data_IF_097195617878
#
_entry.id   IF_097195617878
#
_cell.length_a   1.000
_cell.length_b   1.000
_cell.length_c   1.000
_cell.angle_alpha   90.00
_cell.angle_beta   90.00
_cell.angle_gamma   90.00
#
_symmetry.space_group_name_H-M   'P 1'
#
loop_
_entity.id
_entity.type
_entity.pdbx_description
1 polymer ?
#
# COMPACT_ATOMS: atom_id res chain seq x y z
N UNK A 1 -2.70 4.70 20.25
CA UNK A 1 -3.86 3.66 19.85
C UNK A 1 -3.24 2.52 18.77
N UNK A 2 -3.50 1.23 18.98
CA UNK A 2 -3.48 0.32 17.58
C UNK A 2 -4.32 0.93 16.18
N UNK A 3 -3.94 1.29 15.45
CA UNK A 3 -4.81 1.42 14.15
C UNK A 3 -5.54 0.31 13.19
N UNK A 4 -4.64 -0.60 13.07
CA UNK A 4 -5.08 -1.53 12.37
C UNK A 4 -6.12 -2.73 12.94
N UNK A 5 -6.95 -2.84 12.01
CA UNK A 5 -8.01 -4.03 12.59
C UNK A 5 -7.63 -5.24 13.14
N UNK A 6 -7.94 -6.07 14.35
CA UNK A 6 -6.99 -7.27 14.97
C UNK A 6 -7.55 -7.97 13.81
N UNK A 7 -6.38 -8.57 13.66
CA UNK A 7 -5.97 -9.66 13.18
C UNK A 7 -4.62 -10.61 13.31
N UNK A 8 -4.73 -11.70 13.08
CA UNK A 8 -3.62 -12.83 13.83
C UNK A 8 -3.12 -13.91 12.69
N UNK A 9 -3.24 -13.26 11.44
CA UNK A 9 -2.66 -13.76 10.09
C UNK A 9 -1.37 -13.82 9.95
N UNK A 10 -0.86 -14.45 9.52
CA UNK A 10 0.65 -15.21 8.82
C UNK A 10 0.17 -15.56 7.47
N UNK A 11 -0.32 -15.61 6.58
CA UNK A 11 -0.69 -15.62 5.32
C UNK A 11 -1.61 -14.63 4.66
N UNK A 12 -1.51 -14.26 3.21
CA UNK A 12 -2.21 -13.11 2.68
C UNK A 12 -3.75 -13.94 3.00
N UNK A 13 -4.02 -14.96 2.36
CA UNK A 13 -5.54 -15.67 2.70
C UNK A 13 -6.24 -15.92 3.89
N UNK A 14 -5.26 -15.70 4.90
CA UNK A 14 -5.40 -15.99 6.34
C UNK A 14 -5.95 -14.05 6.60
N UNK A 15 -5.25 -13.48 6.00
CA UNK A 15 -5.73 -12.10 6.41
C UNK A 15 -6.74 -11.69 5.53
N UNK A 16 -7.27 -11.90 4.42
CA UNK A 16 -8.17 -11.85 3.67
C UNK A 16 -9.99 -12.69 4.42
N UNK A 17 -9.18 -13.84 4.50
CA UNK A 17 -10.33 -14.71 5.30
C UNK A 17 -10.43 -13.95 6.88
N UNK A 18 -10.22 -13.04 7.11
CA UNK A 18 -10.31 -12.41 8.61
C UNK A 18 -10.98 -11.03 8.47
N UNK A 19 -10.79 -10.15 6.74
CA UNK A 19 -11.33 -9.11 6.92
C UNK A 19 -12.99 -9.22 6.97
N UNK A 20 -13.39 -7.92 8.36
CA UNK A 20 -14.77 -8.19 9.14
C UNK A 20 -15.41 -7.75 7.54
N UNK A 21 -16.93 -8.43 7.43
CA UNK A 21 -17.67 -8.35 6.61
C UNK A 21 -18.21 -6.94 5.66
N UNK A 22 -18.00 -5.90 6.42
CA UNK A 22 -18.46 -4.70 6.19
C UNK A 22 -17.29 -3.85 5.11
N UNK A 23 -15.56 -4.38 5.51
CA UNK A 23 -14.83 -3.91 4.48
C UNK A 23 -14.41 -4.97 3.28
N UNK A 24 -14.80 -6.21 3.47
CA UNK A 24 -14.54 -7.28 2.49
C UNK A 24 -14.59 -7.44 0.88
N UNK A 25 -15.58 -6.52 1.05
CA UNK A 25 -15.75 -6.16 -0.10
C UNK A 25 -14.60 -5.14 -1.19
N UNK A 26 -14.41 -3.93 -0.64
CA UNK A 26 -13.47 -3.28 -0.51
C UNK A 26 -11.58 -3.78 -0.68
N UNK A 27 -11.22 -4.46 0.84
CA UNK A 27 -9.90 -5.14 0.58
C UNK A 27 -10.00 -6.13 -0.57
N UNK A 28 -10.66 -7.07 -1.23
CA UNK A 28 -11.05 -8.43 -2.15
C UNK A 28 -10.52 -7.19 -3.11
N UNK A 29 -11.87 -6.31 -3.85
CA UNK A 29 -11.80 -5.29 -4.82
C UNK A 29 -10.18 -5.08 -4.68
N UNK A 30 -9.58 -4.41 -3.50
CA UNK A 30 -8.19 -3.61 -3.74
C UNK A 30 -7.08 -4.58 -4.01
N UNK A 31 -7.38 -5.86 -3.54
CA UNK A 31 -6.18 -6.87 -3.50
C UNK A 31 -6.16 -7.51 -4.86
N UNK A 32 -7.20 -8.05 -5.59
CA UNK A 32 -7.27 -8.40 -7.09
C UNK A 32 -6.70 -6.58 -7.66
N UNK A 33 -7.26 -5.96 -7.72
CA UNK A 33 -6.57 -4.90 -8.61
C UNK A 33 -5.43 -4.20 -8.55
N UNK A 34 -5.10 -4.58 -7.25
CA UNK A 34 -3.37 -4.18 -7.00
C UNK A 34 -2.34 -5.39 -8.10
N UNK A 35 -2.70 -7.07 -7.79
CA UNK A 35 -2.41 -8.05 -8.01
C UNK A 35 -2.30 -7.82 -9.79
N UNK A 36 -3.33 -7.13 -10.46
CA UNK A 36 -3.91 -7.55 -11.46
C UNK A 36 -2.76 -5.94 -12.45
N UNK A 37 -2.88 -4.91 -11.76
CA UNK A 37 -2.00 -3.48 -12.07
C UNK A 37 -0.75 -3.98 -12.35
N UNK A 38 0.21 -4.64 -11.39
CA UNK A 38 1.46 -4.91 -10.94
C UNK A 38 1.99 -5.96 -11.23
N UNK A 39 1.47 -6.74 -11.82
CA UNK A 39 1.84 -8.53 -11.69
C UNK A 39 3.15 -8.64 -11.27
N UNK A 40 4.39 -7.91 -11.44
CA UNK A 40 5.51 -8.75 -11.10
C UNK A 40 6.12 -8.54 -9.80
N UNK A 41 4.73 -7.62 -9.32
CA UNK A 41 4.97 -7.45 -7.68
C UNK A 41 4.09 -8.66 -6.58
N UNK A 42 4.93 -9.85 -6.35
CA UNK A 42 3.97 -10.69 -5.87
C UNK A 42 3.82 -10.67 -4.39
N UNK A 43 2.13 -10.49 -3.97
CA UNK A 43 1.58 -10.58 -2.45
C UNK A 43 2.08 -11.20 -1.36
N UNK A 44 3.17 -10.81 -0.43
CA UNK A 44 2.86 -11.51 0.99
C UNK A 44 2.05 -10.84 2.51
N UNK A 45 2.72 -11.33 2.92
CA UNK A 45 1.95 -10.69 4.68
C UNK A 45 2.76 -9.99 4.97
N UNK A 46 2.25 -9.19 5.05
CA UNK A 46 3.53 -7.97 5.93
C UNK A 46 3.33 -6.96 7.30
N UNK A 47 3.40 -6.95 8.55
CA UNK A 47 3.18 -6.46 8.82
C UNK A 47 1.45 -6.32 9.65
N UNK A 48 0.67 -7.18 9.53
CA UNK A 48 -0.83 -6.77 9.50
C UNK A 48 -1.39 -6.33 8.15
N UNK A 49 -0.42 -6.09 7.37
CA UNK A 49 -0.77 -5.53 5.97
C UNK A 49 -0.56 -6.95 5.03
N UNK A 50 -1.28 -6.47 3.78
CA UNK A 50 -0.85 -7.75 2.31
C UNK A 50 0.19 -6.50 1.90
N UNK A 51 1.67 -7.03 1.74
CA UNK A 51 2.49 -6.22 1.10
C UNK A 51 2.68 -6.66 -0.52
N UNK A 52 2.78 -6.07 -1.72
CA UNK A 52 3.19 -6.18 -3.19
C UNK A 52 4.47 -5.80 -3.06
N UNK A 53 5.45 -7.03 -3.34
CA UNK A 53 6.92 -6.69 -4.16
C UNK A 53 7.58 -5.95 -2.52
N UNK A 54 9.06 -6.14 -3.17
CA UNK A 54 10.05 -5.28 -1.52
C UNK A 54 11.36 -4.98 -2.17
N UNK A 55 11.68 -4.16 -1.58
CA UNK A 55 12.93 -3.24 -1.44
C UNK A 55 13.96 -3.69 -0.48
N UNK A 56 15.20 -3.17 -0.18
CA UNK A 56 16.25 -2.95 0.75
C UNK A 56 16.23 -1.58 0.87
N UNK A 57 16.96 -1.58 2.60
CA UNK A 57 17.01 -0.14 2.47
C UNK A 57 17.90 -0.02 4.12
N UNK A 58 18.84 0.79 4.26
CA UNK A 58 19.63 0.93 5.43
C UNK A 58 18.63 2.11 6.04
N UNK A 59 18.25 1.36 7.97
CA UNK A 59 17.58 1.93 8.68
C UNK A 59 18.80 3.21 9.05
N UNK A 60 18.09 4.19 10.18
CA UNK A 60 18.78 5.15 11.04
C UNK A 60 20.12 4.51 11.78
N UNK A 61 20.24 3.37 11.85
CA UNK A 61 21.02 2.51 12.75
C UNK A 61 21.76 2.20 11.80
N UNK A 62 21.99 2.14 9.78
CA UNK A 62 22.65 1.23 8.88
C UNK A 62 22.64 0.01 8.98
N UNK A 63 20.89 -0.55 9.67
CA UNK A 63 20.96 -2.01 9.16
C UNK A 63 19.90 -2.19 8.12
N UNK A 64 20.32 -3.34 7.10
CA UNK A 64 19.51 -3.56 6.21
C UNK A 64 18.06 -3.58 6.90
N UNK A 65 16.88 -3.29 6.28
CA UNK A 65 15.61 -3.69 6.56
C UNK A 65 15.41 -3.84 5.48
N UNK A 66 14.11 -4.74 4.98
CA UNK A 66 13.11 -5.12 3.86
C UNK A 66 11.75 -4.44 4.23
N UNK A 67 11.40 -3.65 3.09
CA UNK A 67 10.04 -3.07 3.31
C UNK A 67 9.00 -3.64 1.95
N UNK A 68 8.17 -3.32 1.97
CA UNK A 68 7.09 -3.47 0.74
C UNK A 68 7.11 -2.51 0.08
N UNK A 69 6.60 -2.30 -1.27
CA UNK A 69 6.61 -1.15 -2.27
C UNK A 69 5.52 -0.96 -2.47
N UNK A 70 4.56 -1.46 -2.29
CA UNK A 70 3.12 -1.02 -1.84
C UNK A 70 2.49 -2.54 -0.84
N UNK A 71 1.69 -1.86 0.19
CA UNK A 71 0.48 -2.16 0.77
C UNK A 71 -0.57 -1.99 1.42
N UNK A 72 -1.31 -2.87 1.06
CA UNK A 72 -2.71 -3.09 1.08
C UNK A 72 -2.67 -3.34 2.97
N UNK A 73 -3.91 -2.48 3.61
CA UNK A 73 -3.73 -2.28 5.01
C UNK A 73 -5.46 -2.26 5.62
N UNK A 74 -5.85 -2.86 6.13
CA UNK A 74 -7.26 -2.91 6.64
C UNK A 74 -7.28 -2.17 7.64
N UNK A 75 -7.43 -0.78 7.77
CA UNK A 75 -7.45 -0.37 9.59
C UNK A 75 -8.99 -0.18 9.75
N UNK A 76 -9.17 -0.06 11.25
CA UNK A 76 -10.41 -0.03 11.81
C UNK A 76 -11.33 0.92 11.21
N UNK A 77 -11.39 1.61 10.27
CA UNK A 77 -12.09 3.08 10.03
C UNK A 77 -12.37 3.32 8.51
N UNK A 78 -10.99 2.77 8.11
CA UNK A 78 -10.77 3.23 6.57
C UNK A 78 -9.82 2.24 6.11
N UNK A 79 -9.80 2.17 4.91
CA UNK A 79 -8.56 1.46 3.86
C UNK A 79 -7.20 2.38 3.73
N UNK A 80 -5.93 1.92 3.90
CA UNK A 80 -4.69 2.48 3.18
C UNK A 80 -3.98 1.42 2.49
N UNK A 81 -3.88 1.84 1.66
CA UNK A 81 -2.41 1.71 0.61
C UNK A 81 -1.35 2.81 0.58
N UNK A 82 -0.12 1.59 1.03
CA UNK A 82 1.14 2.39 1.46
C UNK A 82 1.72 2.24 -0.16
N UNK A 83 1.80 3.38 -0.59
CA UNK A 83 3.22 3.62 -1.89
C UNK A 83 4.33 4.26 -1.19
N UNK A 84 5.36 2.96 -1.07
CA UNK A 84 6.82 3.71 -0.98
C UNK A 84 7.79 3.85 -1.93
N UNK A 85 7.46 4.52 -3.04
CA UNK A 85 7.89 5.44 -4.02
C UNK A 85 8.29 6.44 -4.55
N UNK A 86 8.98 7.11 -4.62
CA UNK A 86 9.49 8.43 -5.27
C UNK A 86 9.65 8.65 -6.08
N UNK A 87 9.38 10.03 -7.01
CA UNK A 87 9.45 10.61 -8.30
C UNK A 87 10.02 11.90 -8.12
N UNK A 88 11.60 11.90 -8.50
CA UNK A 88 12.47 13.28 -8.05
C UNK A 88 12.31 13.39 -6.95
N UNK A 89 12.02 14.32 -5.68
CA UNK A 89 11.91 14.27 -4.16
C UNK A 89 10.43 14.44 -3.38
N UNK A 90 9.60 14.25 -4.27
CA UNK A 90 8.35 13.58 -3.67
C UNK A 90 7.80 12.33 -3.79
N UNK A 91 7.13 11.97 -2.82
CA UNK A 91 6.42 10.67 -2.82
C UNK A 91 5.36 10.35 -3.96
N UNK A 92 5.40 9.08 -5.10
CA UNK A 92 4.28 9.04 -6.42
C UNK A 92 3.14 9.00 -5.24
N UNK A 93 2.56 9.30 -4.63
CA UNK A 93 1.14 9.15 -3.65
C UNK A 93 1.22 10.87 -3.85
N UNK A 94 1.89 11.67 -3.23
CA UNK A 94 1.70 12.93 -3.21
C UNK A 94 1.52 13.32 -4.50
N UNK A 95 2.46 13.56 -5.53
CA UNK A 95 2.60 13.96 -7.12
C UNK A 95 1.05 13.71 -7.21
N UNK A 96 0.51 12.52 -7.07
CA UNK A 96 -1.16 12.52 -7.86
C UNK A 96 -2.41 12.63 -7.45
N UNK A 97 -1.93 13.17 -5.77
CA UNK A 97 -3.29 13.32 -4.85
C UNK A 97 -4.54 14.10 -5.12
N UNK A 98 -4.21 15.12 -5.97
CA UNK A 98 -5.71 16.05 -6.45
C UNK A 98 -6.47 15.46 -7.74
N UNK A 99 -5.99 14.35 -7.93
CA UNK A 99 -6.27 13.11 -9.32
C UNK A 99 -7.03 12.14 -8.67
N UNK A 100 -6.61 11.74 -7.54
CA UNK A 100 -6.76 10.29 -6.67
C UNK A 100 -8.65 10.14 -6.62
N UNK A 101 -9.21 11.18 -6.28
CA UNK A 101 -10.89 11.29 -5.85
C UNK A 101 -10.87 11.96 -4.76
N UNK A 102 -11.91 11.40 -3.90
CA UNK A 102 -12.09 11.77 -2.98
C UNK A 102 -11.33 10.88 -1.19
N UNK A 103 -9.94 11.21 -1.60
CA UNK A 103 -9.28 10.61 -0.58
C UNK A 103 -8.47 11.02 0.50
N UNK A 104 -7.87 10.57 1.16
CA UNK A 104 -6.90 11.64 2.09
C UNK A 104 -5.29 11.09 1.79
N UNK A 105 -4.12 11.79 1.30
CA UNK A 105 -3.11 11.63 0.98
C UNK A 105 -2.29 12.06 1.87
N UNK A 106 -1.19 11.34 2.69
CA UNK A 106 -0.07 11.57 3.24
C UNK A 106 1.00 11.01 2.43
N UNK A 107 2.24 11.44 2.82
CA UNK A 107 3.54 11.05 2.19
C UNK A 107 3.53 9.73 1.58
N UNK A 108 3.15 8.87 1.99
CA UNK A 108 3.43 7.18 1.54
C UNK A 108 2.19 6.84 1.11
N UNK A 109 1.33 7.19 2.14
CA UNK A 109 -0.59 6.91 2.16
C UNK A 109 -1.27 7.48 1.48
N UNK A 110 -2.35 6.27 1.10
CA UNK A 110 -3.49 7.02 0.46
C UNK A 110 -4.41 6.03 1.10
N UNK A 111 -5.67 7.32 1.65
CA UNK A 111 -6.57 6.59 2.51
C UNK A 111 -7.80 7.26 2.50
N UNK A 112 -8.88 5.75 2.26
CA UNK A 112 -10.09 5.88 1.82
C UNK A 112 -11.74 5.03 2.91
N UNK A 113 -12.49 5.21 2.49
CA UNK A 113 -13.80 4.12 2.86
C UNK A 113 -14.10 3.01 1.86
N UNK A 114 -14.69 3.42 0.81
CA UNK A 114 -15.05 3.16 -0.54
C UNK A 114 -14.35 2.83 -1.69
N UNK A 115 -14.62 1.87 -2.55
CA UNK A 115 -13.78 2.18 -3.86
C UNK A 115 -14.64 2.89 -4.21
N UNK A 116 -15.69 3.98 -4.31
CA UNK A 116 -16.16 4.72 -5.25
C UNK A 116 -15.37 6.36 -4.85
N UNK A 117 -14.80 6.19 -3.65
CA UNK A 117 -13.88 7.42 -3.10
C UNK A 117 -12.42 7.63 -3.98
N UNK A 118 -12.38 6.34 -4.60
CA UNK A 118 -10.74 6.60 -5.72
C UNK A 118 -10.98 6.39 -6.97
N UNK A 119 -10.23 7.08 -7.57
CA UNK A 119 -10.52 7.28 -9.36
C UNK A 119 -9.05 6.00 -9.24
N UNK A 120 -9.62 5.08 -9.78
CA UNK A 120 -9.48 3.93 -10.20
C UNK A 120 -8.17 4.17 -11.25
N UNK A 121 -8.50 4.85 -12.36
CA UNK A 121 -7.52 5.37 -13.20
C UNK A 121 -6.24 6.04 -12.90
N UNK A 122 -6.25 7.03 -12.20
CA UNK A 122 -5.11 7.70 -11.22
C UNK A 122 -4.33 6.71 -10.81
N UNK A 123 -5.16 5.68 -9.91
CA UNK A 123 -4.73 5.08 -8.70
C UNK A 123 -3.50 3.59 -9.59
N UNK A 124 -3.97 3.23 -11.07
CA UNK A 124 -3.17 2.30 -11.26
C UNK A 124 -1.80 2.88 -11.92
N UNK A 125 -1.95 4.33 -12.13
CA UNK A 125 -0.58 5.14 -12.89
C UNK A 125 0.22 5.15 -11.68
N UNK A 126 -0.30 5.32 -10.46
CA UNK A 126 0.46 5.19 -9.21
C UNK A 126 1.17 4.00 -8.32
N UNK A 127 0.47 2.84 -8.64
CA UNK A 127 0.84 1.99 -8.79
C UNK A 127 2.08 1.26 -9.68
N UNK A 128 1.78 1.59 -11.21
CA UNK A 128 2.71 1.37 -11.89
C UNK A 128 4.11 2.64 -11.97
N UNK A 129 3.87 2.99 -11.60
CA UNK A 129 4.95 4.07 -11.41
C UNK A 129 5.75 3.77 -9.93
N UNK A 130 5.28 3.25 -8.89
CA UNK A 130 5.85 2.70 -7.77
C UNK A 130 6.62 0.91 -8.13
N UNK A 131 6.26 0.49 -9.28
CA UNK A 131 6.40 -0.83 -9.27
C UNK A 131 8.36 -0.03 -9.87
N UNK A 132 8.06 0.79 -10.58
CA UNK A 132 9.32 0.93 -11.15
C UNK A 132 10.42 2.73 -10.14
N UNK A 133 9.91 2.84 -9.67
CA UNK A 133 10.93 3.83 -8.38
C UNK A 133 10.56 3.10 -6.98
N UNK A 134 10.86 2.12 -6.35
CA UNK A 134 11.00 1.72 -5.19
C UNK A 134 11.19 2.04 -4.22
N UNK A 135 10.90 2.84 -3.10
CA UNK A 135 11.74 3.76 -2.40
C UNK A 135 11.18 4.81 -1.44
N UNK A 136 12.01 5.28 -0.48
CA UNK A 136 11.58 6.42 0.76
C UNK A 136 12.52 7.79 1.01
N UNK A 137 12.03 8.81 1.51
CA UNK A 137 12.68 9.65 1.35
C UNK A 137 13.18 9.77 2.48
N UNK A 138 14.79 10.08 2.32
CA UNK A 138 15.84 9.93 3.06
C UNK A 138 16.24 8.45 3.77
N UNK A 139 15.92 7.37 3.40
CA UNK A 139 16.15 6.07 3.20
C UNK A 139 17.07 5.77 2.06
N UNK A 140 18.48 5.01 2.18
CA UNK A 140 19.07 4.72 1.09
C UNK A 140 18.87 3.36 0.66
N UNK A 141 18.52 3.15 -0.49
CA UNK A 141 18.25 1.91 -0.88
C UNK A 141 19.70 1.14 -1.26
N UNK A 142 19.30 -0.20 -1.33
CA UNK A 142 20.75 -1.49 -0.94
C UNK A 142 20.35 -2.59 -1.46
#
# INVERSE_FOLDING_TARGET
MNMFAKNEAATVEQYLSQVPEHQKKEIGFFHDFICITVPNLPPYFAANMIGYGSFRYLDSKKQIRVWPIIALANQKNYISIYVCAIDGEQYVAEKYAKQLGKVSVGRSCIRFRKIEDVNVDTLARVLQTAEKNPGMIGAAIV
#
